data_IF_430285299354
#
_entry.id   IF_430285299354
#
_cell.length_a   1.000
_cell.length_b   1.000
_cell.length_c   1.000
_cell.angle_alpha   90.00
_cell.angle_beta   90.00
_cell.angle_gamma   90.00
#
_symmetry.space_group_name_H-M   'P 1'
#
loop_
_entity.id
_entity.type
_entity.pdbx_description
1 polymer ?
#
# COMPACT_ATOMS: atom_id res chain seq x y z
N UNK A 1 -10.23 2.22 17.91
CA UNK A 1 -9.32 1.97 18.89
C UNK A 1 -8.63 3.13 19.38
N UNK A 2 -9.09 3.85 20.39
CA UNK A 2 -8.22 5.39 20.81
C UNK A 2 -7.07 4.97 21.10
N UNK A 3 -6.32 3.79 21.36
CA UNK A 3 -5.18 3.40 21.84
C UNK A 3 -3.84 3.34 21.09
N UNK A 4 -4.67 2.25 19.77
CA UNK A 4 -3.35 2.33 18.24
C UNK A 4 -3.90 3.00 16.93
N UNK A 5 -4.78 3.55 17.15
CA UNK A 5 -5.94 3.98 16.40
C UNK A 5 -6.34 3.45 15.49
N UNK A 6 -6.32 1.77 14.97
CA UNK A 6 -6.76 0.68 14.64
C UNK A 6 -8.50 0.71 14.57
N UNK A 7 -8.73 0.32 13.28
CA UNK A 7 -10.34 -0.29 13.49
C UNK A 7 -11.13 -0.70 14.94
N UNK A 8 -12.01 -0.59 15.49
CA UNK A 8 -12.95 -0.63 16.19
C UNK A 8 -13.51 -1.89 16.23
N UNK A 9 -13.14 -3.27 17.19
CA UNK A 9 -13.76 -4.34 17.34
C UNK A 9 -13.13 -5.04 16.28
N UNK A 10 -13.72 -6.28 16.46
CA UNK A 10 -12.53 -7.65 15.55
C UNK A 10 -12.07 -8.89 15.69
N UNK A 11 -11.35 -9.99 15.73
CA UNK A 11 -11.00 -11.01 16.37
C UNK A 11 -9.30 -10.90 15.91
N UNK A 12 -8.93 -11.62 16.78
CA UNK A 12 -6.92 -12.40 15.63
C UNK A 12 -7.11 -13.04 14.80
N UNK A 13 -8.63 -13.57 14.42
CA UNK A 13 -8.27 -14.66 13.02
C UNK A 13 -8.71 -13.36 11.96
N UNK A 14 -9.06 -12.51 12.01
CA UNK A 14 -9.49 -11.37 10.61
C UNK A 14 -10.24 -10.82 11.20
N UNK A 15 -11.40 -10.31 9.62
CA UNK A 15 -11.89 -8.45 9.43
C UNK A 15 -10.72 -7.45 9.63
N UNK A 16 -10.88 -6.31 9.11
CA UNK A 16 -9.98 -5.06 9.33
C UNK A 16 -9.17 -5.22 10.14
N UNK A 17 -8.04 -4.44 9.93
CA UNK A 17 -7.10 -4.50 10.55
C UNK A 17 -7.44 -3.83 12.34
N UNK A 18 -7.25 -4.57 13.29
CA UNK A 18 -7.79 -4.19 14.82
C UNK A 18 -6.16 -4.58 15.50
N UNK A 19 -6.91 -4.16 17.02
CA UNK A 19 -5.74 -4.36 18.19
C UNK A 19 -5.36 -6.09 17.90
N UNK A 20 -6.81 -6.79 18.11
CA UNK A 20 -6.21 -7.99 18.40
C UNK A 20 -5.25 -8.51 17.68
N UNK A 21 -5.25 -8.38 15.94
CA UNK A 21 -4.72 -9.02 15.57
C UNK A 21 -3.37 -8.91 15.18
N UNK A 22 -3.00 -7.27 15.91
CA UNK A 22 -1.20 -6.87 16.28
C UNK A 22 -1.15 -6.86 17.37
N UNK A 23 -1.59 -7.60 18.42
CA UNK A 23 -1.12 -7.70 20.00
C UNK A 23 0.15 -8.06 20.40
N UNK A 24 0.04 -9.51 19.43
CA UNK A 24 1.58 -10.51 19.59
C UNK A 24 2.87 -8.95 19.20
N UNK A 25 2.95 -7.92 18.21
CA UNK A 25 3.27 -7.16 18.07
C UNK A 25 4.30 -6.07 19.18
N UNK A 26 3.53 -6.38 20.47
CA UNK A 26 3.68 -5.54 21.58
C UNK A 26 3.38 -3.90 21.38
N UNK A 27 2.71 -3.53 22.04
CA UNK A 27 2.61 -2.23 22.67
C UNK A 27 3.36 -1.13 22.09
N UNK A 28 3.11 0.08 21.10
CA UNK A 28 3.27 1.16 20.50
C UNK A 28 3.35 0.81 19.52
N UNK A 29 4.13 -0.50 18.69
CA UNK A 29 3.79 -0.99 17.62
C UNK A 29 3.20 -0.12 16.20
N UNK A 30 1.38 0.31 16.88
CA UNK A 30 0.60 1.12 16.41
C UNK A 30 0.82 2.28 16.91
N UNK A 31 0.53 3.04 16.61
CA UNK A 31 0.59 4.50 17.38
C UNK A 31 -0.46 5.26 16.37
N UNK A 32 -1.40 5.72 16.67
CA UNK A 32 -2.35 6.70 15.84
C UNK A 32 -2.83 6.03 14.66
N UNK A 33 -3.01 5.06 14.26
CA UNK A 33 -2.97 4.39 13.10
C UNK A 33 -2.14 4.00 12.25
N UNK A 34 -0.59 4.28 12.71
CA UNK A 34 0.45 4.18 12.11
C UNK A 34 1.66 2.86 12.55
N UNK A 35 1.66 2.36 11.40
CA UNK A 35 2.92 1.53 11.55
C UNK A 35 4.33 1.79 11.38
N UNK A 36 5.43 1.82 12.40
CA UNK A 36 6.78 2.50 12.09
C UNK A 36 7.72 1.78 12.54
N UNK A 37 8.03 0.70 12.04
CA UNK A 37 8.83 -0.12 12.42
C UNK A 37 10.52 0.25 12.37
N UNK A 38 11.25 -0.13 13.74
CA UNK A 38 12.37 0.80 13.53
C UNK A 38 13.44 -0.42 12.91
N UNK A 39 13.49 -0.26 11.66
CA UNK A 39 15.19 -1.29 10.86
C UNK A 39 16.65 -1.19 11.49
N UNK A 40 17.01 -1.98 11.06
CA UNK A 40 18.58 -1.94 11.22
C UNK A 40 19.07 -0.71 10.44
N UNK A 41 19.79 -0.03 10.53
CA UNK A 41 20.50 1.11 9.66
C UNK A 41 20.83 0.41 9.06
N UNK A 42 21.81 -0.57 8.86
CA UNK A 42 22.14 -1.27 7.64
C UNK A 42 20.89 -1.61 6.84
N UNK A 43 19.53 -2.19 7.17
CA UNK A 43 18.39 -2.23 6.19
C UNK A 43 18.01 -3.55 7.01
N UNK A 44 16.86 -4.08 5.71
CA UNK A 44 16.24 -5.46 6.31
C UNK A 44 16.69 -6.78 6.01
N UNK A 45 17.72 -6.48 5.40
CA UNK A 45 18.65 -7.69 6.17
C UNK A 45 18.63 -8.38 6.97
N UNK A 46 19.11 -7.28 8.09
CA UNK A 46 19.57 -7.56 9.31
C UNK A 46 18.31 -8.38 10.51
N UNK A 47 18.62 -8.97 11.15
CA UNK A 47 17.63 -9.75 12.02
C UNK A 47 16.70 -8.45 12.96
N UNK A 48 15.36 -8.83 12.65
CA UNK A 48 14.41 -7.03 13.51
C UNK A 48 13.67 -8.32 14.61
N UNK A 49 13.73 -7.42 16.00
CA UNK A 49 13.00 -7.96 16.98
C UNK A 49 12.00 -7.02 17.23
N UNK A 50 10.82 -7.36 17.35
CA UNK A 50 9.62 -7.02 17.58
C UNK A 50 8.46 -7.74 18.43
N UNK A 51 8.04 -7.36 19.30
CA UNK A 51 6.84 -7.84 20.38
C UNK A 51 7.51 -8.51 21.04
N UNK A 52 8.80 -9.13 21.73
CA UNK A 52 9.94 -10.00 22.05
C UNK A 52 9.87 -11.42 20.78
N UNK A 53 9.44 -11.04 19.89
CA UNK A 53 9.85 -12.13 18.74
C UNK A 53 11.41 -11.77 17.83
N UNK A 54 12.33 -12.32 17.82
CA UNK A 54 13.48 -12.08 16.97
C UNK A 54 13.17 -12.77 15.64
N UNK A 55 12.79 -11.86 14.36
CA UNK A 55 12.85 -12.63 12.87
C UNK A 55 14.59 -12.20 12.30
N UNK A 56 14.69 -13.59 11.92
CA UNK A 56 16.00 -14.14 10.99
C UNK A 56 16.41 -12.59 10.23
N UNK A 57 15.24 -11.93 9.38
CA UNK A 57 15.52 -10.48 8.76
C UNK A 57 14.32 -9.77 8.77
N UNK A 58 14.78 -8.55 8.52
CA UNK A 58 13.48 -7.61 8.66
C UNK A 58 12.16 -7.94 7.34
N UNK A 59 12.78 -8.43 6.52
CA UNK A 59 11.72 -9.25 5.39
C UNK A 59 10.91 -9.82 6.04
N UNK A 60 11.62 -11.09 6.66
CA UNK A 60 10.53 -11.86 7.62
C UNK A 60 9.55 -11.34 8.68
N UNK A 61 9.55 -10.51 9.15
CA UNK A 61 8.47 -9.72 9.97
C UNK A 61 7.31 -9.06 8.67
N UNK A 62 7.96 -8.49 7.76
CA UNK A 62 6.83 -7.81 6.39
C UNK A 62 6.52 -9.28 6.06
N UNK A 63 6.72 -10.18 5.80
CA UNK A 63 5.97 -11.67 5.37
C UNK A 63 4.44 -11.55 6.54
N UNK A 64 5.01 -11.61 7.58
CA UNK A 64 4.15 -11.48 8.82
C UNK A 64 3.39 -10.65 8.62
N UNK A 65 3.52 -9.04 8.62
CA UNK A 65 2.68 -8.36 8.45
C UNK A 65 1.73 -8.14 7.14
N UNK A 66 2.02 -8.75 6.46
CA UNK A 66 1.22 -9.20 5.11
C UNK A 66 0.21 -9.69 5.76
N UNK A 67 0.13 -10.72 6.53
CA UNK A 67 -1.10 -11.61 6.98
C UNK A 67 -2.14 -10.19 7.54
N UNK A 68 -1.95 -9.39 8.08
CA UNK A 68 -2.76 -8.58 8.90
C UNK A 68 -4.07 -7.76 8.05
N UNK A 69 -5.40 -7.74 8.59
CA UNK A 69 -6.36 -7.02 8.13
C UNK A 69 -7.12 -7.21 6.42
N UNK A 70 -6.68 -8.11 6.06
CA UNK A 70 -6.95 -9.00 4.64
C UNK A 70 -7.73 -9.79 4.79
N UNK A 71 -8.22 -10.96 5.68
CA UNK A 71 -8.90 -12.13 5.85
C UNK A 71 -10.26 -11.39 6.54
N UNK A 72 -11.29 -12.41 6.07
CA UNK A 72 -12.40 -12.36 6.80
C UNK A 72 -12.94 -12.75 8.23
N UNK A 73 -14.08 -12.83 8.32
CA UNK A 73 -14.20 -13.19 9.78
C UNK A 73 -13.46 -14.10 10.73
N UNK A 74 -13.55 -15.22 9.78
CA UNK A 74 -12.82 -17.15 9.86
C UNK A 74 -11.32 -17.21 9.92
N UNK A 75 -10.83 -16.24 9.15
CA UNK A 75 -9.35 -16.18 8.99
C UNK A 75 -8.84 -16.55 7.67
N UNK A 76 -10.23 -16.88 6.73
CA UNK A 76 -10.06 -17.04 5.28
C UNK A 76 -9.74 -15.56 4.52
N UNK A 77 -9.19 -16.06 3.05
CA UNK A 77 -9.30 -14.77 2.07
C UNK A 77 -10.39 -14.71 1.47
N UNK A 78 -11.48 -15.88 1.01
CA UNK A 78 -12.45 -15.74 0.52
C UNK A 78 -13.45 -15.09 1.03
N UNK A 79 -14.73 -14.59 0.32
CA UNK A 79 -16.01 -13.64 0.46
C UNK A 79 -16.93 -14.57 -0.08
N UNK A 80 -18.21 -14.00 0.01
CA UNK A 80 -19.33 -14.22 -0.69
C UNK A 80 -19.52 -14.20 -2.35
N UNK A 81 -18.55 -13.54 -2.60
CA UNK A 81 -18.80 -13.39 -4.55
C UNK A 81 -17.51 -14.12 -4.83
N UNK A 82 -16.51 -14.60 -4.48
CA UNK A 82 -15.28 -15.48 -4.59
C UNK A 82 -14.77 -16.47 -3.64
N UNK A 83 -15.64 -17.48 -3.27
CA UNK A 83 -15.18 -17.80 -1.90
C UNK A 83 -13.37 -18.80 -1.71
N UNK A 84 -13.09 -19.02 -2.95
CA UNK A 84 -11.72 -19.52 -3.26
C UNK A 84 -10.77 -18.38 -3.75
N UNK A 85 -10.48 -17.39 -3.95
CA UNK A 85 -9.53 -16.38 -4.30
C UNK A 85 -8.21 -16.99 -5.16
N UNK A 86 -7.64 -18.35 -4.24
CA UNK A 86 -6.76 -18.51 -4.67
C UNK A 86 -6.56 -20.48 -5.73
N UNK A 87 -7.90 -20.08 -6.04
CA UNK A 87 -8.19 -21.36 -6.89
C UNK A 87 -7.49 -21.46 -8.75
N UNK A 88 -7.47 -22.10 -8.44
CA UNK A 88 -6.33 -22.83 -9.80
C UNK A 88 -7.73 -21.86 -11.22
N UNK A 89 -8.92 -21.81 -10.94
CA UNK A 89 -9.34 -21.19 -12.35
C UNK A 89 -9.43 -19.62 -11.95
N UNK A 90 -9.16 -18.91 -10.65
CA UNK A 90 -8.64 -17.98 -10.82
C UNK A 90 -7.66 -17.71 -11.54
N UNK A 91 -6.61 -18.23 -11.20
CA UNK A 91 -4.85 -18.18 -11.05
C UNK A 91 -5.08 -18.55 -12.85
N UNK A 92 -5.67 -18.95 -13.50
CA UNK A 92 -5.96 -19.15 -14.95
C UNK A 92 -6.47 -18.10 -15.43
N UNK A 93 -7.33 -17.85 -15.33
CA UNK A 93 -8.53 -16.43 -15.33
C UNK A 93 -7.48 -15.07 -15.37
N UNK A 94 -6.46 -14.65 -14.13
CA UNK A 94 -4.98 -13.87 -13.86
C UNK A 94 -4.36 -13.83 -14.63
N UNK A 95 -3.80 -15.62 -14.87
CA UNK A 95 -2.62 -15.40 -16.25
C UNK A 95 -2.93 -14.76 -17.72
N UNK A 96 -4.20 -15.10 -17.97
CA UNK A 96 -4.89 -14.76 -19.47
C UNK A 96 -4.78 -12.90 -19.21
N UNK A 97 -5.26 -12.53 -18.26
CA UNK A 97 -5.53 -11.12 -17.79
C UNK A 97 -4.31 -10.12 -17.66
N UNK A 98 -3.06 -10.65 -17.30
CA UNK A 98 -1.97 -10.63 -17.51
C UNK A 98 -1.21 -10.39 -18.93
N UNK A 99 -1.65 -11.49 -19.66
CA UNK A 99 -1.20 -11.82 -21.17
C UNK A 99 -2.05 -10.20 -21.82
N UNK A 100 -3.04 -10.28 -21.99
CA UNK A 100 -3.67 -8.87 -22.58
C UNK A 100 -3.37 -7.51 -22.05
N UNK A 101 -3.07 -7.34 -20.81
CA UNK A 101 -2.82 -6.40 -20.01
C UNK A 101 -0.86 -5.79 -20.83
N UNK A 102 -0.25 -6.53 -21.55
CA UNK A 102 1.11 -6.73 -22.19
C UNK A 102 0.75 -5.84 -23.49
N UNK A 103 -0.81 -6.12 -24.02
CA UNK A 103 -1.26 -5.56 -25.18
C UNK A 103 -2.08 -4.08 -25.25
N UNK A 104 -2.76 -3.96 -24.09
CA UNK A 104 -3.47 -2.96 -23.61
C UNK A 104 -2.96 -1.41 -24.45
N UNK A 105 -3.78 -0.65 -24.89
CA UNK A 105 -3.82 0.45 -25.81
C UNK A 105 -4.64 1.62 -24.62
N UNK A 106 -5.29 1.73 -23.98
CA UNK A 106 -6.35 2.21 -23.18
C UNK A 106 -5.77 2.76 -21.62
N UNK A 107 -4.46 2.61 -21.13
CA UNK A 107 -3.80 2.81 -20.51
C UNK A 107 -3.59 4.45 -20.26
N UNK A 108 -3.89 4.79 -19.01
CA UNK A 108 -3.94 5.97 -18.75
C UNK A 108 -2.51 6.92 -19.16
N UNK A 109 -2.67 8.32 -19.04
CA UNK A 109 -1.77 8.89 -19.71
C UNK A 109 -1.03 8.76 -20.92
N UNK A 110 -2.02 8.55 -21.91
CA UNK A 110 -1.87 8.38 -23.14
C UNK A 110 -1.14 6.84 -23.34
N UNK A 111 -1.16 5.97 -22.53
CA UNK A 111 0.01 4.86 -22.27
C UNK A 111 0.94 4.98 -21.35
N UNK A 112 0.93 6.03 -20.57
CA UNK A 112 2.54 6.21 -20.29
C UNK A 112 3.43 7.30 -21.11
N UNK A 113 2.72 7.63 -22.25
CA UNK A 113 3.65 8.17 -23.43
C UNK A 113 3.37 9.96 -23.21
N UNK A 114 2.85 10.52 -21.83
CA UNK A 114 2.61 12.28 -22.02
C UNK A 114 3.88 12.14 -20.98
N UNK A 115 4.78 13.32 -20.63
CA UNK A 115 5.15 13.91 -20.49
C UNK A 115 5.14 13.65 -19.00
N UNK A 116 5.97 12.96 -18.12
CA UNK A 116 6.26 12.60 -16.74
C UNK A 116 7.23 14.16 -16.21
N UNK A 117 6.57 14.72 -14.97
CA UNK A 117 7.17 15.55 -14.06
C UNK A 117 8.33 14.76 -13.71
N UNK A 118 9.46 15.49 -13.18
CA UNK A 118 10.53 15.37 -12.22
C UNK A 118 10.53 16.61 -11.11
N UNK A 119 11.32 16.46 -10.60
CA UNK A 119 12.04 17.12 -9.19
C UNK A 119 13.57 17.37 -9.67
N UNK A 120 14.22 18.58 -9.56
CA UNK A 120 15.17 18.51 -9.41
C UNK A 120 16.02 18.14 -8.14
N UNK A 121 17.32 17.53 -8.57
CA UNK A 121 17.92 16.97 -7.17
C UNK A 121 17.97 18.64 -6.16
N UNK A 122 18.30 19.56 -6.42
CA UNK A 122 17.80 20.65 -5.61
C UNK A 122 16.90 20.85 -4.38
N UNK A 123 15.34 20.43 -5.25
CA UNK A 123 14.37 20.67 -5.05
C UNK A 123 14.15 19.44 -3.64
N UNK A 124 14.70 17.79 -3.49
CA UNK A 124 14.39 16.98 -3.04
C UNK A 124 15.52 17.20 -2.29
N UNK A 125 16.89 18.09 -2.09
CA UNK A 125 17.59 18.01 -0.90
C UNK A 125 16.38 19.22 -0.26
N UNK A 126 15.95 20.08 -0.34
CA UNK A 126 15.02 21.13 0.27
C UNK A 126 14.25 20.24 1.06
N UNK A 127 13.48 19.19 0.41
CA UNK A 127 12.23 18.08 1.03
C UNK A 127 12.99 17.32 2.08
N UNK A 128 14.42 17.30 2.58
CA UNK A 128 14.96 16.50 3.30
C UNK A 128 14.72 16.34 4.72
N UNK A 129 14.35 15.79 5.70
CA UNK A 129 14.29 16.13 7.01
C UNK A 129 12.87 16.45 7.19
N UNK A 130 12.15 17.21 6.11
CA UNK A 130 10.84 17.78 6.09
C UNK A 130 9.96 16.78 7.22
N UNK A 131 9.26 17.75 7.88
CA UNK A 131 8.04 16.99 8.38
C UNK A 131 6.36 17.11 7.83
N UNK A 132 6.27 16.08 6.80
CA UNK A 132 5.47 15.89 6.48
C UNK A 132 3.50 15.75 6.80
N UNK A 133 4.06 15.31 8.09
CA UNK A 133 2.90 15.42 9.10
C UNK A 133 2.20 16.66 9.73
N UNK A 134 2.87 17.89 9.32
CA UNK A 134 2.85 19.12 10.01
C UNK A 134 1.48 20.00 8.58
N UNK A 135 0.25 20.13 8.55
CA UNK A 135 -0.61 20.60 7.64
C UNK A 135 -0.25 22.01 7.79
N UNK A 136 0.29 22.78 8.60
CA UNK A 136 0.81 24.35 8.23
C UNK A 136 1.73 24.78 7.55
N UNK A 137 2.61 23.72 7.14
CA UNK A 137 3.86 23.71 6.84
C UNK A 137 3.81 23.68 4.94
N UNK A 138 4.12 24.66 4.43
CA UNK A 138 4.74 24.82 3.14
C UNK A 138 5.60 24.12 2.45
N UNK A 139 5.30 22.88 1.71
CA UNK A 139 6.14 21.79 1.16
C UNK A 139 7.52 22.81 0.50
N UNK A 140 9.09 22.23 1.03
CA UNK A 140 9.97 23.50 0.91
C UNK A 140 10.43 23.32 -0.63
N UNK A 141 10.18 22.76 -1.66
CA UNK A 141 10.24 23.08 -2.92
C UNK A 141 9.11 23.77 -3.70
N UNK A 142 8.91 24.01 -3.11
CA UNK A 142 7.43 24.59 -3.82
C UNK A 142 6.24 23.67 -4.03
N UNK A 143 5.52 24.18 -4.89
CA UNK A 143 4.12 23.54 -5.66
C UNK A 143 4.76 22.32 -6.16
N UNK A 144 4.04 21.24 -5.82
CA UNK A 144 4.57 20.35 -6.63
C UNK A 144 3.53 20.03 -7.83
N UNK A 145 4.99 20.23 -9.32
CA UNK A 145 3.72 19.87 -10.83
C UNK A 145 2.82 18.56 -10.70
N UNK A 146 1.63 18.99 -11.32
CA UNK A 146 0.67 18.39 -11.86
C UNK A 146 1.09 16.90 -12.85
N UNK A 147 0.85 16.11 -13.36
CA UNK A 147 1.27 15.46 -14.40
C UNK A 147 1.03 15.42 -15.60
N UNK A 148 1.29 16.20 -16.51
CA UNK A 148 1.17 16.03 -17.73
C UNK A 148 -0.40 15.10 -18.12
N UNK A 149 -1.44 15.49 -18.43
CA UNK A 149 -2.17 14.38 -19.16
C UNK A 149 -3.07 13.73 -17.75
N UNK A 150 -3.16 14.46 -16.89
CA UNK A 150 -4.02 14.03 -15.47
C UNK A 150 -5.42 14.52 -15.71
N UNK A 151 -6.22 13.50 -15.86
CA UNK A 151 -7.89 14.04 -16.31
C UNK A 151 -8.28 15.10 -14.55
N UNK A 152 -9.02 16.13 -15.19
CA UNK A 152 -9.20 17.49 -14.22
C UNK A 152 -10.52 16.29 -13.13
N UNK A 153 -10.85 16.49 -12.30
CA UNK A 153 -11.76 16.15 -11.07
C UNK A 153 -13.30 16.95 -11.68
N UNK A 154 -14.22 16.05 -11.14
CA UNK A 154 -15.64 16.26 -11.39
C UNK A 154 -16.36 15.56 -11.58
N UNK A 155 -16.24 14.15 -11.91
CA UNK A 155 -17.22 13.58 -12.18
C UNK A 155 -16.81 12.84 -10.91
N UNK A 156 -18.53 12.44 -10.60
CA UNK A 156 -18.71 11.70 -9.12
C UNK A 156 -19.13 10.15 -9.51
N UNK A 157 -18.60 8.94 -9.16
CA UNK A 157 -18.81 7.75 -9.58
C UNK A 157 -20.48 7.38 -9.17
N UNK A 158 -21.38 6.51 -9.79
CA UNK A 158 -22.82 6.62 -9.55
C UNK A 158 -23.20 5.25 -8.29
N UNK A 159 -22.55 4.14 -8.68
CA UNK A 159 -22.83 2.59 -8.26
C UNK A 159 -21.80 2.78 -6.82
N UNK A 160 -20.76 3.20 -6.94
CA UNK A 160 -19.69 3.06 -5.99
C UNK A 160 -18.75 1.94 -6.37
N UNK A 161 -18.33 1.38 -7.07
CA UNK A 161 -17.94 0.30 -7.75
C UNK A 161 -16.64 -0.24 -7.10
N UNK A 162 -15.99 0.28 -6.66
CA UNK A 162 -14.58 0.20 -6.03
C UNK A 162 -14.56 -0.44 -4.70
N UNK A 163 -16.25 -0.24 -3.75
CA UNK A 163 -17.08 -0.23 -2.40
C UNK A 163 -16.65 -1.90 -2.48
N UNK A 164 -15.56 -2.55 -1.27
CA UNK A 164 -15.67 -3.89 -1.13
C UNK A 164 -14.23 -4.22 -0.48
N UNK A 165 -14.00 -5.47 -0.61
CA UNK A 165 -12.74 -5.96 -0.06
C UNK A 165 -12.38 -6.62 -1.41
N UNK A 166 -10.94 -6.50 -1.32
CA UNK A 166 -10.52 -7.20 -3.28
C UNK A 166 -9.24 -7.63 -2.25
N UNK A 167 -8.93 -8.83 -3.20
CA UNK A 167 -7.45 -9.50 -2.76
C UNK A 167 -7.02 -10.13 -3.89
N UNK A 168 -5.60 -9.46 -3.51
CA UNK A 168 -4.44 -9.71 -4.27
C UNK A 168 -4.44 -10.83 -4.86
N UNK A 169 -4.31 -11.60 -6.51
CA UNK A 169 -4.13 -12.12 -7.29
C UNK A 169 -2.82 -12.91 -7.47
N UNK A 170 -2.11 -11.57 -8.32
CA UNK A 170 -1.11 -11.14 -8.70
C UNK A 170 -0.26 -9.98 -8.23
N UNK A 171 1.04 -9.83 -8.58
CA UNK A 171 1.85 -8.80 -8.40
C UNK A 171 2.11 -8.25 -6.89
N UNK A 172 1.83 -9.46 -5.98
CA UNK A 172 1.60 -9.13 -4.43
C UNK A 172 3.10 -8.90 -4.10
N UNK A 173 3.57 -8.08 -3.31
CA UNK A 173 4.98 -8.35 -2.44
C UNK A 173 5.42 -9.12 -1.87
N UNK A 174 4.55 -9.67 -1.01
CA UNK A 174 4.93 -10.68 -0.30
C UNK A 174 5.90 -12.32 -1.32
N UNK A 175 5.60 -12.40 -2.33
CA UNK A 175 6.01 -13.43 -3.80
C UNK A 175 7.39 -12.88 -3.62
N UNK A 176 7.34 -11.36 -3.80
CA UNK A 176 8.79 -11.00 -4.00
C UNK A 176 9.88 -11.12 -3.35
N UNK A 177 9.27 -11.06 -1.76
CA UNK A 177 9.73 -11.19 -0.61
C UNK A 177 10.18 -12.89 -0.37
N UNK A 178 9.48 -13.31 -0.66
CA UNK A 178 9.69 -14.94 -0.57
C UNK A 178 10.66 -15.12 -1.12
N UNK A 179 10.76 -14.97 -2.51
CA UNK A 179 11.70 -15.18 -3.58
C UNK A 179 13.11 -14.91 -3.01
N UNK A 180 13.19 -13.83 -2.34
CA UNK A 180 14.61 -12.84 -2.18
C UNK A 180 14.49 -14.01 -1.26
N UNK A 181 13.95 -14.41 -0.14
CA UNK A 181 14.39 -15.26 0.80
C UNK A 181 15.18 -16.94 0.69
N UNK A 182 14.17 -17.27 -0.22
CA UNK A 182 13.96 -18.45 -1.00
C UNK A 182 15.87 -18.26 -2.00
N UNK A 183 15.98 -17.28 -2.77
CA UNK A 183 17.09 -17.55 -3.60
C UNK A 183 18.44 -16.75 -2.65
N UNK A 184 18.23 -16.16 -1.21
CA UNK A 184 19.21 -15.99 -0.81
C UNK A 184 19.72 -14.47 -0.75
N UNK A 185 19.00 -13.52 -1.43
CA UNK A 185 19.25 -12.38 -2.35
C UNK A 185 19.42 -11.46 -1.00
N UNK A 186 19.59 -11.70 0.24
CA UNK A 186 19.48 -11.41 1.28
C UNK A 186 20.83 -9.91 1.62
N UNK A 187 21.82 -9.81 0.43
CA UNK A 187 23.10 -8.68 0.98
C UNK A 187 22.13 -7.43 0.90
N UNK A 188 23.08 -6.75 1.61
CA UNK A 188 22.75 -4.68 2.15
C UNK A 188 21.86 -4.31 0.76
N UNK A 189 23.11 -4.92 -0.35
CA UNK A 189 22.31 -3.71 -1.76
C UNK A 189 21.17 -4.19 -2.20
N UNK A 190 21.02 -5.84 -1.99
CA UNK A 190 20.04 -6.38 -2.57
C UNK A 190 19.13 -6.35 -1.73
N UNK A 191 18.96 -6.03 -0.75
CA UNK A 191 17.46 -5.52 0.17
C UNK A 191 17.00 -4.54 0.41
N UNK A 192 18.36 -3.42 -0.03
CA UNK A 192 17.66 -1.84 -0.45
C UNK A 192 17.04 -2.23 -1.93
N UNK A 193 17.73 -2.48 -3.07
CA UNK A 193 17.39 -2.96 -4.66
C UNK A 193 15.68 -3.50 -4.15
N UNK A 194 15.53 -4.23 -3.58
CA UNK A 194 14.40 -5.42 -3.58
C UNK A 194 13.52 -4.07 -2.59
N UNK A 195 13.84 -3.82 -1.52
CA UNK A 195 13.07 -2.24 -1.13
C UNK A 195 12.12 -1.58 -2.30
N UNK A 196 13.17 -0.69 -3.00
CA UNK A 196 13.11 -0.18 -3.97
C UNK A 196 11.96 -0.60 -5.14
N UNK A 197 12.52 -1.56 -5.57
CA UNK A 197 11.66 -2.02 -6.62
C UNK A 197 10.34 -2.70 -6.44
N UNK A 198 10.03 -3.09 -4.90
CA UNK A 198 8.74 -3.39 -4.65
C UNK A 198 8.12 -2.67 -3.57
N UNK A 199 8.70 -0.93 -3.40
CA UNK A 199 7.71 0.13 -2.42
C UNK A 199 6.33 0.22 -2.99
N UNK A 200 5.65 1.10 -2.59
CA UNK A 200 4.20 1.38 -2.23
C UNK A 200 4.04 0.95 -3.25
N UNK A 201 3.11 1.42 -4.72
CA UNK A 201 1.91 0.84 -5.79
C UNK A 201 2.71 0.05 -6.57
N UNK A 202 4.35 -0.28 -6.46
CA UNK A 202 4.83 -1.15 -7.13
C UNK A 202 4.36 -2.53 -7.46
N UNK A 203 4.44 -2.33 -6.24
CA UNK A 203 3.43 -4.17 -6.02
C UNK A 203 2.04 -3.86 -4.81
N UNK A 204 1.34 -4.58 -5.05
CA UNK A 204 0.51 -4.93 -3.97
C UNK A 204 0.31 -4.95 -2.59
N UNK A 205 -0.27 -5.11 -1.49
CA UNK A 205 -0.41 -5.74 -0.31
C UNK A 205 -1.13 -7.03 -0.96
N UNK A 206 -1.47 -7.70 0.33
CA UNK A 206 -2.23 -9.11 0.14
C UNK A 206 -4.05 -8.96 -0.13
N UNK A 207 -4.60 -7.26 0.03
CA UNK A 207 -5.78 -6.67 -0.48
C UNK A 207 -5.80 -5.33 -0.27
N UNK A 208 -7.32 -4.61 -0.27
CA UNK A 208 -7.53 -3.53 0.13
C UNK A 208 -9.05 -3.48 0.41
N UNK A 209 -9.05 -2.51 1.39
CA UNK A 209 -10.55 -2.52 1.74
C UNK A 209 -10.68 -0.93 1.44
N UNK A 210 -11.90 -0.90 0.75
CA UNK A 210 -12.39 0.47 -0.02
C UNK A 210 -14.08 0.58 0.50
N UNK A 211 -14.90 1.48 1.01
CA UNK A 211 -15.30 2.02 1.39
C UNK A 211 -15.47 3.42 0.27
N UNK A 212 -16.17 3.20 -0.74
CA UNK A 212 -16.20 4.51 -1.72
C UNK A 212 -18.01 4.92 -1.57
N UNK A 213 -17.71 6.24 -1.56
CA UNK A 213 -19.23 7.31 -1.55
C UNK A 213 -18.60 8.33 -2.85
N UNK A 214 -19.20 8.30 -3.59
CA UNK A 214 -19.19 9.00 -5.27
C UNK A 214 -17.43 9.31 -5.31
N UNK A 215 -16.92 10.60 -5.18
CA UNK A 215 -15.72 10.98 -5.05
C UNK A 215 -15.01 10.69 -3.69
N UNK A 216 -15.13 10.29 -3.25
CA UNK A 216 -14.54 10.02 -1.72
C UNK A 216 -14.47 8.19 -1.64
N UNK A 217 -13.32 8.34 -1.21
CA UNK A 217 -13.09 6.78 -0.38
C UNK A 217 -12.17 6.78 0.54
N UNK A 218 -12.65 6.09 1.68
CA UNK A 218 -12.13 5.54 2.49
C UNK A 218 -10.87 4.30 2.00
N UNK A 219 -9.63 3.96 2.07
CA UNK A 219 -8.81 2.85 1.96
C UNK A 219 -8.21 2.71 3.07
N UNK A 220 -8.06 0.95 3.23
CA UNK A 220 -7.86 -0.25 4.35
C UNK A 220 -6.38 -0.82 3.05
N UNK A 221 -4.95 -0.47 3.72
CA UNK A 221 -4.53 -1.31 2.50
C UNK A 221 -3.22 -1.98 3.65
N UNK A 222 -2.55 -2.88 2.94
CA UNK A 222 -1.42 -3.58 4.05
C UNK A 222 -0.36 -2.78 4.72
N UNK A 223 -0.15 -3.15 5.92
CA UNK A 223 0.97 -2.56 6.77
C UNK A 223 2.04 -3.15 6.80
N UNK A 224 2.19 -3.77 5.96
CA UNK A 224 3.92 -4.21 5.68
C UNK A 224 4.23 -3.02 4.92
N UNK A 225 3.25 -2.46 3.91
CA UNK A 225 4.02 -1.21 2.92
C UNK A 225 3.63 0.09 3.35
N UNK A 226 2.02 0.56 3.66
CA UNK A 226 2.01 1.50 4.18
C UNK A 226 2.11 1.79 5.64
N UNK A 227 2.59 2.55 6.45
CA UNK A 227 2.37 3.45 7.67
C UNK A 227 1.42 3.36 8.57
N UNK A 228 0.57 3.99 7.18
CA UNK A 228 -0.93 4.48 8.17
C UNK A 228 -1.60 3.07 7.18
N UNK A 229 -2.33 2.54 8.22
CA UNK A 229 -3.03 1.73 7.83
C UNK A 229 -4.97 1.56 7.01
N UNK A 230 -5.34 3.13 7.22
CA UNK A 230 -6.48 3.66 6.57
C UNK A 230 -6.61 5.03 6.59
N UNK A 231 -6.27 5.26 5.36
CA UNK A 231 -6.49 6.68 4.68
C UNK A 231 -7.73 7.58 3.46
N UNK A 232 -8.21 8.24 3.72
CA UNK A 232 -9.59 8.70 3.06
C UNK A 232 -9.00 10.40 2.41
N UNK A 233 -9.45 10.08 1.33
CA UNK A 233 -8.96 11.20 0.13
C UNK A 233 -9.91 11.46 -0.81
N UNK A 234 -10.48 12.38 -1.38
CA UNK A 234 -11.19 12.80 -2.42
C UNK A 234 -10.67 13.10 -3.85
N UNK A 235 -11.47 12.40 -4.87
CA UNK A 235 -11.11 13.03 -6.26
C UNK A 235 -10.45 14.41 -6.35
N UNK A 236 -9.32 14.60 -6.94
CA UNK A 236 -8.55 15.01 -7.34
C UNK A 236 -7.77 16.50 -6.14
N UNK A 237 -7.42 15.67 -4.97
CA UNK A 237 -7.17 16.25 -3.48
C UNK A 237 -6.05 15.30 -3.19
N UNK A 238 -4.79 16.48 -3.07
CA UNK A 238 -3.74 15.67 -2.10
C UNK A 238 -4.12 14.91 -0.89
N UNK A 239 -3.36 13.51 -0.73
CA UNK A 239 -3.10 12.88 0.48
C UNK A 239 -1.64 12.59 0.34
N UNK A 240 -1.01 12.53 1.93
CA UNK A 240 0.15 12.15 2.37
C UNK A 240 0.03 10.53 2.70
N UNK A 241 1.22 9.88 2.06
CA UNK A 241 1.65 8.42 2.36
C UNK A 241 2.83 8.00 2.50
N UNK A 242 3.01 8.03 4.31
CA UNK A 242 4.45 7.37 4.92
C UNK A 242 4.19 6.24 4.68
N UNK A 243 5.57 5.66 4.43
CA UNK A 243 6.01 4.11 4.27
C UNK A 243 6.94 3.93 4.96
N UNK A 244 6.26 2.49 4.91
CA UNK A 244 7.13 1.85 6.03
C UNK A 244 8.43 1.59 5.67
N UNK A 245 9.12 1.34 4.73
CA UNK A 245 10.67 2.02 4.33
C UNK A 245 10.80 3.05 4.63
N UNK A 246 10.29 4.01 5.11
CA UNK A 246 10.82 5.06 5.46
C UNK A 246 10.35 6.59 4.38
N UNK A 247 10.10 5.77 2.73
CA UNK A 247 9.40 6.70 2.05
C UNK A 247 8.86 7.89 2.51
N UNK A 248 8.11 8.73 1.73
CA UNK A 248 7.30 10.00 1.71
C UNK A 248 6.45 10.12 0.19
N UNK A 249 4.95 9.62 0.17
CA UNK A 249 4.15 9.83 -0.87
C UNK A 249 3.37 11.16 -0.69
N UNK A 250 3.46 12.07 -1.87
CA UNK A 250 2.35 13.10 -1.83
C UNK A 250 1.88 13.15 -3.01
N UNK A 251 0.60 11.94 -2.93
CA UNK A 251 -0.04 11.44 -3.97
C UNK A 251 -1.70 12.20 -4.29
N UNK A 252 -2.32 11.57 -6.00
CA UNK A 252 -3.65 12.31 -5.55
C UNK A 252 -4.14 11.14 -6.19
N UNK A 253 -5.64 10.62 -6.22
CA UNK A 253 -6.40 10.18 -6.94
C UNK A 253 -7.63 11.24 -7.39
N UNK A 254 -7.47 10.90 -9.03
CA UNK A 254 -8.64 11.36 -9.66
C UNK A 254 -9.70 10.37 -10.12
N UNK A 255 -11.39 10.53 -9.93
CA UNK A 255 -12.10 9.58 -10.06
C UNK A 255 -13.01 10.16 -11.49
N UNK A 256 -12.03 10.30 -13.11
CA UNK A 256 -13.22 11.17 -13.82
C UNK A 256 -13.84 10.06 -14.24
N UNK A 257 -14.05 8.61 -14.44
CA UNK A 257 -15.12 7.48 -14.84
C UNK A 257 -15.49 6.87 -13.88
N UNK A 258 -16.50 6.21 -14.17
CA UNK A 258 -17.37 5.34 -13.24
C UNK A 258 -16.54 4.12 -12.83
N UNK A 259 -15.62 3.93 -13.34
CA UNK A 259 -14.95 2.78 -13.32
C UNK A 259 -13.54 2.53 -13.07
N UNK A 260 -12.78 3.21 -13.17
CA UNK A 260 -11.60 3.90 -13.19
C UNK A 260 -11.19 4.87 -13.06
N UNK A 261 -9.98 4.77 -12.01
CA UNK A 261 -9.23 5.88 -11.47
C UNK A 261 -7.68 6.26 -11.53
N UNK A 262 -7.57 7.75 -12.37
CA UNK A 262 -5.99 8.00 -12.81
C UNK A 262 -5.23 9.00 -11.69
N UNK A 263 -4.26 8.63 -11.02
CA UNK A 263 -3.52 9.27 -10.14
C UNK A 263 -2.22 9.65 -10.51
#
# INVERSE_FOLDING_TARGET
CEKTGLEAGGTSKGGALNAAQAAHLGEGTFKDGLHKPKWDSEGLHKPHTIGGKTYETGFHYLLEAHELGGKNADGGYGGPLCADPYSQEITDLCQVLLNEAQQDKTLCYNNFTDPCPQLTKQQVELCKGFDYGDKTLKLPCGPLPWPAGCPHPGYVPKTNPLNGRWITISGGQKEFIKQAIDTGMLGAAEAHKIMADTDHEKTGGMYLRINQRGDTCTVDASVAKYARAKRTWRSGHYFYEPLVSGGNLLGVWVLPEEYRKIG
#
